data_IF_985786050033
#
_entry.id   IF_985786050033
#
_cell.length_a   1.000
_cell.length_b   1.000
_cell.length_c   1.000
_cell.angle_alpha   90.00
_cell.angle_beta   90.00
_cell.angle_gamma   90.00
#
_symmetry.space_group_name_H-M   'P 1'
#
loop_
_entity.id
_entity.type
_entity.pdbx_description
1 polymer ?
#
# COMPACT_ATOMS: atom_id res chain seq x y z
N UNK A 1 -5.08 -50.84 49.78
CA UNK A 1 -3.74 -49.45 49.05
C UNK A 1 -3.59 -50.05 48.03
N UNK A 2 -2.88 -48.81 47.33
CA UNK A 2 -3.59 -47.57 46.68
C UNK A 2 -3.65 -47.02 45.64
N UNK A 3 -4.72 -47.49 44.83
CA UNK A 3 -4.78 -47.17 43.35
C UNK A 3 -5.41 -45.79 43.19
N UNK A 4 -6.61 -45.61 43.65
CA UNK A 4 -7.14 -44.56 43.30
C UNK A 4 -6.98 -42.91 43.60
N UNK A 5 -5.46 -43.32 44.48
CA UNK A 5 -5.12 -42.05 44.84
C UNK A 5 -3.78 -41.91 43.76
N UNK A 6 -3.42 -42.95 43.09
CA UNK A 6 -2.41 -42.22 41.97
C UNK A 6 -2.93 -41.65 40.75
N UNK A 7 -4.17 -41.99 40.15
CA UNK A 7 -4.69 -41.52 39.31
C UNK A 7 -5.16 -39.79 39.65
N UNK A 8 -5.91 -39.60 40.71
CA UNK A 8 -5.94 -38.50 41.39
C UNK A 8 -4.39 -37.19 41.10
N UNK A 9 -3.88 -37.66 41.70
CA UNK A 9 -2.26 -37.01 41.68
C UNK A 9 -1.93 -36.95 40.06
N UNK A 10 -2.11 -37.77 39.40
CA UNK A 10 -1.59 -37.73 37.75
C UNK A 10 -2.43 -36.78 37.31
N UNK A 11 -4.12 -36.81 37.50
CA UNK A 11 -4.89 -35.81 36.71
C UNK A 11 -4.38 -34.23 36.84
N UNK A 12 -4.02 -34.19 38.67
CA UNK A 12 -3.63 -32.30 39.42
C UNK A 12 -2.62 -32.38 38.56
N UNK A 13 -1.35 -32.97 38.35
CA UNK A 13 -0.23 -32.63 37.75
C UNK A 13 -0.32 -32.66 36.44
N UNK A 14 -1.18 -33.13 35.68
CA UNK A 14 -1.72 -32.18 34.23
C UNK A 14 -2.23 -31.03 33.96
N UNK A 15 -3.42 -30.76 35.22
CA UNK A 15 -3.86 -29.88 35.20
C UNK A 15 -3.01 -28.70 35.58
N UNK A 16 -1.92 -28.42 36.54
CA UNK A 16 -0.49 -27.69 36.85
C UNK A 16 -0.31 -27.09 35.14
N UNK A 17 0.64 -28.08 34.37
CA UNK A 17 0.90 -28.05 33.44
C UNK A 17 0.39 -26.89 32.56
N UNK A 18 -0.82 -26.86 32.50
CA UNK A 18 -2.05 -26.25 31.94
C UNK A 18 -2.00 -24.78 32.17
N UNK A 19 -1.77 -24.44 33.32
CA UNK A 19 -1.91 -23.37 34.16
C UNK A 19 -0.78 -22.62 34.46
N UNK A 20 0.25 -22.89 33.70
CA UNK A 20 1.83 -22.08 34.01
C UNK A 20 2.56 -22.85 32.40
N UNK A 21 2.00 -23.17 31.30
CA UNK A 21 2.14 -23.22 29.67
C UNK A 21 1.66 -21.97 29.41
N UNK A 22 1.23 -20.72 29.91
CA UNK A 22 0.80 -19.91 28.75
C UNK A 22 1.79 -18.41 29.38
N UNK A 23 3.01 -18.68 29.08
CA UNK A 23 4.31 -17.64 28.65
C UNK A 23 5.37 -18.10 27.92
N UNK A 24 4.45 -18.62 26.43
CA UNK A 24 5.17 -18.46 25.44
C UNK A 24 5.52 -17.09 25.05
N UNK A 25 6.79 -16.21 26.12
CA UNK A 25 7.74 -15.41 25.27
C UNK A 25 8.63 -15.89 23.84
N UNK A 26 8.31 -15.67 23.10
CA UNK A 26 8.95 -15.83 21.91
C UNK A 26 10.62 -15.97 22.33
N UNK A 27 11.39 -16.78 22.03
CA UNK A 27 13.19 -16.63 21.92
C UNK A 27 13.07 -16.06 21.05
N UNK A 28 12.56 -15.15 20.69
CA UNK A 28 13.30 -13.70 19.41
C UNK A 28 13.86 -12.75 19.99
N UNK A 29 13.48 -12.06 21.62
CA UNK A 29 14.66 -11.49 22.22
C UNK A 29 15.95 -11.28 22.62
N UNK A 30 16.28 -12.70 22.02
CA UNK A 30 17.62 -12.83 22.28
C UNK A 30 18.88 -12.62 21.46
N UNK A 31 18.34 -12.34 20.39
CA UNK A 31 19.35 -12.16 18.75
C UNK A 31 18.68 -10.72 18.26
N UNK A 32 18.59 -9.61 19.25
CA UNK A 32 18.04 -8.54 18.70
C UNK A 32 19.53 -7.70 18.77
N UNK A 33 20.71 -8.56 18.01
CA UNK A 33 21.98 -7.53 17.78
C UNK A 33 21.35 -5.89 17.99
N UNK A 34 21.33 -5.38 18.89
CA UNK A 34 21.31 -3.67 18.99
C UNK A 34 22.07 -3.08 17.68
N UNK A 35 21.54 -2.87 16.86
CA UNK A 35 22.23 -2.21 16.01
C UNK A 35 22.66 -0.88 16.80
N UNK A 36 24.13 -0.57 17.19
CA UNK A 36 25.25 0.12 17.81
C UNK A 36 24.31 1.45 17.10
N UNK A 37 24.68 2.35 18.31
CA UNK A 37 24.06 3.97 17.88
C UNK A 37 24.11 4.56 16.52
N UNK A 38 25.11 4.19 16.36
CA UNK A 38 25.36 4.97 14.99
C UNK A 38 24.79 4.58 13.73
N UNK A 39 23.89 3.64 13.54
CA UNK A 39 23.42 2.74 12.61
C UNK A 39 22.07 3.26 13.02
N UNK A 40 21.78 3.85 14.24
CA UNK A 40 20.52 4.90 14.01
C UNK A 40 20.89 6.28 14.23
N UNK A 41 21.49 6.61 12.25
CA UNK A 41 22.40 8.01 12.15
C UNK A 41 20.41 8.66 11.87
N UNK A 42 20.17 9.21 12.80
CA UNK A 42 19.51 10.47 12.55
C UNK A 42 19.93 11.07 11.78
N UNK A 43 18.97 10.86 10.01
CA UNK A 43 19.07 11.14 9.12
C UNK A 43 18.37 13.09 9.49
N UNK A 44 19.39 13.78 9.63
CA UNK A 44 19.92 15.65 10.33
C UNK A 44 19.39 16.11 8.75
N UNK A 45 19.59 15.30 7.23
CA UNK A 45 19.79 16.14 6.26
C UNK A 45 18.58 15.28 4.94
N UNK A 46 18.82 16.03 3.94
CA UNK A 46 18.43 15.72 2.50
C UNK A 46 18.46 14.48 2.39
N UNK A 47 17.71 13.39 1.47
CA UNK A 47 18.04 12.27 0.94
C UNK A 47 18.97 12.94 -0.04
N UNK A 48 19.78 11.87 -0.56
CA UNK A 48 21.00 12.23 -1.74
C UNK A 48 20.09 12.27 -2.95
N UNK A 49 20.24 12.65 -3.66
CA UNK A 49 19.47 12.89 -5.31
C UNK A 49 19.03 11.08 -5.87
N UNK A 50 19.95 10.38 -5.76
CA UNK A 50 19.71 8.99 -5.85
C UNK A 50 18.78 8.05 -4.96
N UNK A 51 18.70 8.40 -3.79
CA UNK A 51 17.86 7.79 -3.15
C UNK A 51 16.83 8.53 -3.01
N UNK A 52 16.17 9.87 -3.30
CA UNK A 52 15.47 10.05 -3.58
C UNK A 52 14.64 10.29 -4.36
N UNK A 53 14.96 9.93 -6.09
CA UNK A 53 14.86 8.94 -7.09
C UNK A 53 14.34 7.99 -6.75
N UNK A 54 15.03 7.10 -6.25
CA UNK A 54 14.51 5.33 -6.14
C UNK A 54 13.63 5.15 -5.26
N UNK A 55 13.35 6.56 -4.30
CA UNK A 55 11.97 6.09 -3.22
C UNK A 55 11.16 6.63 -4.23
N UNK A 56 11.08 8.05 -4.84
CA UNK A 56 9.56 8.18 -5.92
C UNK A 56 9.31 7.22 -6.89
N UNK A 57 10.25 6.67 -7.55
CA UNK A 57 10.02 5.16 -8.67
C UNK A 57 9.39 4.25 -7.91
N UNK A 58 9.93 3.41 -6.63
CA UNK A 58 9.23 2.79 -5.63
C UNK A 58 7.47 3.32 -5.39
N UNK A 59 7.36 3.89 -4.88
CA UNK A 59 5.41 4.64 -4.76
C UNK A 59 5.28 4.90 -6.02
N UNK A 60 5.57 5.58 -7.23
CA UNK A 60 4.91 6.21 -8.20
C UNK A 60 4.74 4.95 -8.75
N UNK A 61 5.30 4.14 -9.51
CA UNK A 61 5.43 3.06 -11.01
C UNK A 61 4.18 1.94 -10.91
N UNK A 62 3.90 1.59 -9.05
CA UNK A 62 2.69 1.05 -9.09
C UNK A 62 1.40 1.52 -9.26
N UNK A 63 1.42 2.76 -9.61
CA UNK A 63 -0.15 3.55 -9.96
C UNK A 63 0.21 3.51 -11.38
N UNK A 64 1.08 3.58 -11.85
CA UNK A 64 1.03 3.92 -13.52
C UNK A 64 0.42 2.30 -13.94
N UNK A 65 0.64 1.25 -13.25
CA UNK A 65 0.81 -0.06 -13.97
C UNK A 65 -0.87 -0.60 -13.29
N UNK A 66 -1.42 0.04 -12.74
CA UNK A 66 -2.42 0.12 -11.33
C UNK A 66 -3.89 0.68 -12.75
N UNK A 67 -3.29 1.73 -13.17
CA UNK A 67 -4.13 2.90 -14.09
C UNK A 67 -4.26 2.48 -15.24
N UNK A 68 -3.14 1.34 -16.45
CA UNK A 68 -2.94 0.71 -17.94
C UNK A 68 -3.90 -0.40 -17.16
N UNK A 69 -3.98 -1.48 -16.04
CA UNK A 69 -4.82 -2.05 -15.55
C UNK A 69 -6.42 -1.70 -15.61
N UNK A 70 -6.75 -0.60 -15.19
CA UNK A 70 -7.76 -0.60 -15.39
C UNK A 70 -8.33 -0.27 -16.72
N UNK A 71 -7.61 0.56 -17.45
CA UNK A 71 -7.80 0.65 -18.71
C UNK A 71 -7.89 -0.54 -19.92
N UNK A 72 -7.06 -1.48 -19.48
CA UNK A 72 -7.50 -2.67 -20.02
C UNK A 72 -8.63 -3.05 -19.83
N UNK A 73 -8.95 -3.41 -18.73
CA UNK A 73 -10.57 -4.00 -18.19
C UNK A 73 -11.10 -3.04 -18.17
N UNK A 74 -11.24 -1.63 -18.15
CA UNK A 74 -12.47 -1.24 -18.63
C UNK A 74 -13.73 -1.64 -20.14
N UNK A 75 -12.56 -1.87 -20.99
CA UNK A 75 -13.44 -2.59 -22.25
C UNK A 75 -13.84 -3.56 -22.31
N UNK A 76 -13.31 -4.79 -21.12
CA UNK A 76 -14.05 -6.08 -21.54
C UNK A 76 -15.15 -5.93 -20.10
N UNK A 77 -14.89 -5.00 -19.31
CA UNK A 77 -16.62 -4.33 -18.28
C UNK A 77 -17.70 -3.72 -19.30
N UNK A 78 -17.21 -2.89 -20.51
CA UNK A 78 -17.94 -2.56 -21.34
C UNK A 78 -18.65 -3.64 -22.01
N UNK A 79 -17.66 -4.62 -22.44
CA UNK A 79 -18.21 -6.09 -23.08
C UNK A 79 -19.35 -6.91 -22.24
N UNK A 80 -18.67 -6.72 -20.99
CA UNK A 80 -19.58 -7.73 -19.84
C UNK A 80 -19.30 -8.84 -19.75
N UNK A 81 -17.34 -8.97 -20.04
CA UNK A 81 -16.79 -9.67 -19.76
C UNK A 81 -15.96 -9.95 -18.33
N UNK A 82 -15.88 -8.78 -18.09
CA UNK A 82 -15.03 -8.63 -16.36
C UNK A 82 -16.00 -8.07 -15.13
N UNK A 83 -16.00 -8.32 -14.29
CA UNK A 83 -17.00 -8.32 -12.72
C UNK A 83 -16.63 -7.33 -12.28
N UNK A 84 -18.03 -6.18 -13.20
CA UNK A 84 -17.62 -4.72 -12.04
C UNK A 84 -17.42 -4.33 -10.43
N UNK A 85 -17.80 -5.54 -9.77
CA UNK A 85 -17.41 -5.49 -8.54
C UNK A 85 -15.69 -5.48 -8.04
N UNK A 86 -15.27 -6.42 -8.96
CA UNK A 86 -14.02 -7.14 -8.67
C UNK A 86 -13.38 -5.65 -9.21
N UNK A 87 -13.98 -5.03 -10.37
CA UNK A 87 -12.47 -3.70 -10.46
C UNK A 87 -13.23 -2.65 -9.78
N UNK A 88 -14.50 -2.54 -8.55
CA UNK A 88 -14.55 -1.67 -7.90
C UNK A 88 -13.47 -1.77 -6.93
N UNK A 89 -13.54 -3.02 -6.56
CA UNK A 89 -12.32 -3.61 -5.45
C UNK A 89 -11.05 -3.34 -5.20
N UNK A 90 -10.75 -3.30 -6.55
CA UNK A 90 -9.53 -3.42 -6.80
C UNK A 90 -9.16 -1.15 -7.33
N UNK A 91 -10.05 -0.91 -7.90
CA UNK A 91 -10.32 0.70 -7.71
C UNK A 91 -9.57 1.21 -6.60
N UNK A 92 -10.64 1.23 -5.00
CA UNK A 92 -11.00 1.50 -4.16
C UNK A 92 -9.38 0.82 -3.18
N UNK A 93 -8.82 -0.32 -3.47
CA UNK A 93 -7.29 -0.47 -2.66
C UNK A 93 -6.48 0.73 -3.33
N UNK A 94 -6.53 0.99 -4.56
CA UNK A 94 -5.94 1.81 -5.32
C UNK A 94 -5.81 3.20 -4.75
N UNK A 95 -7.36 3.61 -4.51
CA UNK A 95 -7.60 5.04 -3.64
C UNK A 95 -6.99 4.90 -2.44
N UNK A 96 -7.16 4.03 -1.59
CA UNK A 96 -6.52 3.97 -0.53
C UNK A 96 -5.08 4.40 -0.22
N UNK A 97 -4.10 3.27 -1.78
CA UNK A 97 -2.95 2.88 -1.67
C UNK A 97 -2.11 4.98 -2.11
N UNK A 98 -3.11 5.74 -2.93
CA UNK A 98 -2.60 6.97 -3.52
C UNK A 98 -3.00 7.74 -2.71
N UNK A 99 -3.59 8.00 -1.13
CA UNK A 99 -3.71 8.62 -0.56
C UNK A 99 -2.32 8.25 0.61
N UNK A 100 -1.70 7.24 0.93
CA UNK A 100 -0.63 6.67 1.71
C UNK A 100 0.80 7.11 1.22
N UNK A 101 0.35 7.08 -0.60
CA UNK A 101 1.49 7.62 -1.33
C UNK A 101 2.04 9.21 -0.94
N UNK A 102 0.81 9.76 -1.18
CA UNK A 102 0.90 11.26 -1.04
C UNK A 102 1.41 11.39 0.02
N UNK A 103 0.75 11.03 0.98
CA UNK A 103 1.33 11.32 2.78
C UNK A 103 2.71 11.04 2.70
N UNK A 104 3.54 9.61 2.15
CA UNK A 104 4.73 9.69 2.39
C UNK A 104 5.68 10.11 1.45
N UNK A 105 5.38 10.81 0.34
CA UNK A 105 6.04 11.74 -0.42
C UNK A 105 6.07 13.20 -0.03
N UNK A 106 4.82 13.58 0.96
CA UNK A 106 4.94 14.84 1.47
C UNK A 106 5.91 14.87 2.80
N UNK A 107 6.04 13.20 3.21
CA UNK A 107 7.25 13.37 4.78
C UNK A 107 8.47 13.45 4.08
N UNK A 108 8.91 12.82 2.89
CA UNK A 108 9.79 12.71 2.39
C UNK A 108 10.68 14.25 3.06
N UNK A 109 12.25 14.08 3.01
CA UNK A 109 12.92 14.70 2.89
C UNK A 109 13.82 15.35 1.24
N UNK A 110 13.31 16.00 0.73
CA UNK A 110 13.96 16.04 -0.74
C UNK A 110 15.04 16.68 -1.05
N UNK A 111 16.41 16.35 -1.53
CA UNK A 111 17.49 17.85 -2.31
C UNK A 111 16.72 18.93 -2.46
N UNK A 112 17.39 20.04 -2.88
CA UNK A 112 16.93 21.20 -2.92
C UNK A 112 16.48 21.11 -4.40
N UNK A 113 17.00 20.32 -5.44
CA UNK A 113 16.56 20.21 -6.90
C UNK A 113 15.35 19.69 -7.40
N UNK A 114 14.99 19.20 -6.24
CA UNK A 114 13.45 18.57 -6.28
C UNK A 114 12.40 18.82 -5.55
N UNK A 115 12.46 20.18 -5.12
CA UNK A 115 11.05 21.03 -4.30
C UNK A 115 10.37 21.11 -5.26
N UNK A 116 10.17 21.48 -6.85
CA UNK A 116 9.06 21.78 -7.25
C UNK A 116 8.66 20.46 -7.77
N UNK A 117 9.38 19.53 -7.72
CA UNK A 117 9.48 18.08 -9.02
C UNK A 117 8.65 17.50 -7.17
N UNK A 118 8.71 17.17 -6.34
CA UNK A 118 7.46 16.85 -4.83
C UNK A 118 6.52 17.40 -5.11
N UNK A 119 5.67 18.61 -5.44
CA UNK A 119 4.85 19.68 -5.06
C UNK A 119 3.61 18.72 -6.52
N UNK A 120 4.82 18.79 -8.25
CA UNK A 120 4.16 18.53 -8.95
C UNK A 120 3.72 17.24 -9.09
N UNK A 121 4.31 16.07 -8.35
CA UNK A 121 4.25 14.74 -8.04
C UNK A 121 3.01 14.57 -7.53
N UNK A 122 3.09 14.93 -6.02
CA UNK A 122 2.20 15.14 -5.29
C UNK A 122 0.80 15.59 -5.95
N UNK A 123 0.70 16.93 -6.54
CA UNK A 123 -0.70 17.45 -7.44
C UNK A 123 -0.66 16.05 -8.46
N UNK A 124 -0.03 15.74 -9.51
CA UNK A 124 -0.01 14.38 -10.13
C UNK A 124 -1.13 13.19 -9.97
N UNK A 125 -0.73 12.97 -8.19
CA UNK A 125 -1.59 11.84 -7.86
C UNK A 125 -2.72 12.11 -7.04
N UNK A 126 -2.72 13.58 -7.09
CA UNK A 126 -4.30 13.69 -6.33
C UNK A 126 -5.36 14.34 -7.40
N UNK A 127 -4.77 14.42 -8.93
CA UNK A 127 -5.32 14.00 -10.04
C UNK A 127 -6.01 13.12 -10.16
N UNK A 128 -4.93 11.84 -10.12
CA UNK A 128 -5.19 10.61 -10.13
C UNK A 128 -5.80 9.91 -9.51
N UNK A 129 -6.18 10.26 -8.26
CA UNK A 129 -6.75 9.70 -7.53
C UNK A 129 -8.07 10.41 -7.83
N UNK A 130 -8.48 11.95 -7.93
CA UNK A 130 -9.74 12.22 -8.33
C UNK A 130 -9.94 11.74 -9.27
N UNK A 131 -9.62 11.21 -10.33
CA UNK A 131 -9.79 10.38 -11.56
C UNK A 131 -10.32 8.98 -11.65
N UNK A 132 -9.70 7.91 -10.49
CA UNK A 132 -10.38 6.93 -10.15
C UNK A 132 -11.49 6.77 -8.88
N UNK A 133 -11.90 7.79 -8.36
CA UNK A 133 -13.24 8.61 -8.01
C UNK A 133 -14.09 8.64 -8.84
N UNK A 134 -14.12 9.02 -10.19
CA UNK A 134 -14.81 9.08 -11.25
C UNK A 134 -15.34 7.91 -11.74
N UNK A 135 -13.91 7.36 -11.77
CA UNK A 135 -14.28 5.84 -12.26
C UNK A 135 -14.78 4.61 -11.61
N UNK A 136 -14.80 4.84 -10.65
CA UNK A 136 -15.40 4.04 -9.55
C UNK A 136 -17.01 4.71 -9.64
N UNK A 137 -17.17 5.62 -9.64
CA UNK A 137 -18.53 6.22 -9.87
C UNK A 137 -19.18 5.71 -10.73
N UNK A 138 -18.65 5.82 -11.69
CA UNK A 138 -19.05 5.43 -13.39
C UNK A 138 -19.24 3.68 -13.13
N UNK A 139 -18.52 2.89 -12.35
CA UNK A 139 -18.86 1.80 -12.57
C UNK A 139 -19.97 1.55 -11.56
N UNK A 140 -20.02 1.74 -10.68
CA UNK A 140 -21.51 1.83 -9.82
C UNK A 140 -22.50 2.49 -10.36
N UNK A 141 -22.64 3.08 -11.47
CA UNK A 141 -24.03 3.54 -12.15
C UNK A 141 -24.14 2.09 -13.33
N UNK A 142 -23.48 1.83 -13.20
CA UNK A 142 -23.44 0.72 -14.22
C UNK A 142 -23.28 1.25 -15.78
N UNK A 143 -23.33 2.12 -16.29
CA UNK A 143 -23.40 3.14 -17.89
C UNK A 143 -22.19 3.03 -18.12
N UNK A 144 -22.58 2.08 -19.36
CA UNK A 144 -21.23 1.95 -20.23
C UNK A 144 -20.27 3.14 -21.11
N UNK A 145 -21.45 4.45 -21.06
CA UNK A 145 -21.24 5.54 -21.52
C UNK A 145 -20.36 6.14 -20.82
N UNK A 146 -20.63 6.30 -19.11
CA UNK A 146 -19.92 7.05 -18.04
C UNK A 146 -18.54 6.13 -17.88
N UNK A 147 -18.89 5.15 -18.26
CA UNK A 147 -17.61 4.00 -18.18
C UNK A 147 -16.66 4.66 -19.03
N UNK A 148 -16.88 4.53 -20.30
CA UNK A 148 -15.81 5.25 -21.42
C UNK A 148 -15.42 6.62 -20.95
N UNK A 149 -16.31 7.40 -20.89
CA UNK A 149 -15.99 8.62 -20.19
C UNK A 149 -15.01 9.08 -18.71
N UNK A 150 -15.38 8.10 -18.14
CA UNK A 150 -14.45 8.04 -16.94
C UNK A 150 -12.88 7.62 -17.41
N UNK A 151 -13.14 6.41 -17.84
CA UNK A 151 -11.55 5.59 -18.40
C UNK A 151 -10.91 6.69 -19.27
N UNK A 152 -11.44 7.28 -20.30
CA UNK A 152 -10.71 8.64 -20.97
C UNK A 152 -10.29 9.83 -20.04
N UNK A 153 -11.17 10.16 -18.97
CA UNK A 153 -10.25 10.80 -18.06
C UNK A 153 -8.81 10.28 -17.51
N UNK A 154 -9.30 9.30 -17.11
CA UNK A 154 -8.46 8.08 -16.36
C UNK A 154 -7.27 8.36 -16.74
N UNK A 155 -7.35 8.24 -18.16
CA UNK A 155 -6.03 8.06 -19.61
C UNK A 155 -4.82 9.07 -19.31
N UNK A 156 -5.80 10.08 -19.62
CA UNK A 156 -5.64 11.53 -19.52
C UNK A 156 -4.40 12.04 -18.07
N UNK A 157 -4.97 11.83 -17.33
CA UNK A 157 -4.29 11.95 -16.03
C UNK A 157 -3.01 10.77 -15.63
N UNK A 158 -3.48 9.55 -16.18
CA UNK A 158 -2.45 8.58 -16.12
C UNK A 158 -0.82 9.47 -17.01
N UNK A 159 -1.64 9.88 -18.16
CA UNK A 159 -0.68 10.08 -19.28
C UNK A 159 0.25 11.43 -18.58
N UNK A 160 0.05 12.36 -17.48
CA UNK A 160 -0.04 13.37 -17.07
C UNK A 160 0.99 13.11 -15.82
N UNK A 161 0.40 11.82 -15.11
CA UNK A 161 1.64 11.24 -13.77
C UNK A 161 2.82 10.82 -14.77
N UNK A 162 2.69 9.78 -15.51
CA UNK A 162 3.20 9.67 -16.30
C UNK A 162 4.76 10.41 -16.68
N UNK A 163 3.94 11.70 -17.27
CA UNK A 163 4.95 12.61 -17.88
C UNK A 163 6.11 13.52 -16.05
N UNK A 164 5.33 13.89 -14.91
CA UNK A 164 6.04 14.31 -13.86
C UNK A 164 6.93 13.44 -13.73
N UNK A 165 6.92 12.06 -13.61
CA UNK A 165 7.65 11.01 -13.23
C UNK A 165 8.91 11.17 -14.21
N UNK A 166 9.02 11.42 -15.08
CA UNK A 166 9.99 11.61 -16.34
C UNK A 166 11.20 12.76 -15.54
N UNK A 167 10.57 13.44 -14.31
CA UNK A 167 11.50 14.49 -14.23
C UNK A 167 12.49 13.95 -12.49
N UNK A 168 12.52 12.51 -12.65
CA UNK A 168 13.24 11.58 -12.05
C UNK A 168 14.49 10.87 -12.69
#
# INVERSE_FOLDING_TARGET
MPVKKKIFFLMLTVLIFYITGCTMTPIEELLVEEQPDYAKSSISGPLTELEYTNKIDRIIIPFMNDGETFLSHHLEIVKGNFPVNQEIALVESSLDRAQQAIEEIDGLYQPPAYTEHKMETITKLNEYKDALNRYKNALDTGSKNKIKKAADYLKSVLASLKTAHVMY
#
